data_IF_377465750605
#
_entry.id   IF_377465750605
#
_cell.length_a   1.000
_cell.length_b   1.000
_cell.length_c   1.000
_cell.angle_alpha   90.00
_cell.angle_beta   90.00
_cell.angle_gamma   90.00
#
_symmetry.space_group_name_H-M   'P 1'
#
loop_
_entity.id
_entity.type
_entity.pdbx_description
1 polymer ?
#
# COMPACT_ATOMS: atom_id res chain seq x y z
N UNK A 1 -2.68 32.78 -49.03
CA UNK A 1 -3.12 32.53 -50.20
C UNK A 1 -4.18 31.42 -50.36
N UNK A 2 -5.39 31.48 -50.89
CA UNK A 2 -6.29 30.83 -51.30
C UNK A 2 -6.86 29.63 -50.03
N UNK A 3 -8.18 29.94 -49.66
CA UNK A 3 -9.19 28.97 -49.27
C UNK A 3 -9.54 27.61 -50.50
N UNK A 4 -9.58 26.08 -50.40
CA UNK A 4 -10.68 25.45 -50.71
C UNK A 4 -10.93 24.68 -50.02
N UNK A 5 -11.81 23.71 -49.54
CA UNK A 5 -13.31 23.79 -49.51
C UNK A 5 -13.70 22.25 -48.62
N UNK A 6 -14.61 22.80 -47.48
CA UNK A 6 -15.31 21.95 -46.53
C UNK A 6 -16.37 21.31 -47.36
N UNK A 7 -16.02 20.15 -47.65
CA UNK A 7 -17.30 19.24 -47.78
C UNK A 7 -17.25 17.54 -47.78
N UNK A 8 -15.99 16.93 -47.63
CA UNK A 8 -15.62 15.47 -47.60
C UNK A 8 -15.43 15.11 -46.46
N UNK A 9 -15.42 15.89 -45.37
CA UNK A 9 -14.74 15.11 -44.20
C UNK A 9 -16.05 14.88 -42.98
N UNK A 10 -17.45 15.84 -43.33
CA UNK A 10 -18.52 15.21 -42.72
C UNK A 10 -18.73 13.96 -42.97
N UNK A 11 -18.92 13.30 -44.07
CA UNK A 11 -19.02 11.90 -44.22
C UNK A 11 -18.62 10.75 -43.64
N UNK A 12 -17.18 11.03 -43.61
CA UNK A 12 -16.23 10.04 -42.76
C UNK A 12 -16.47 9.99 -41.25
N UNK A 13 -17.12 11.22 -40.08
CA UNK A 13 -17.39 11.17 -39.22
C UNK A 13 -17.80 10.59 -38.65
N UNK A 14 -19.32 10.47 -39.64
CA UNK A 14 -20.74 9.81 -39.08
C UNK A 14 -20.62 8.20 -39.40
N UNK A 15 -19.90 7.96 -40.33
CA UNK A 15 -19.45 6.20 -40.53
C UNK A 15 -18.69 5.67 -39.42
N UNK A 16 -17.68 6.33 -39.06
CA UNK A 16 -16.45 5.70 -37.94
C UNK A 16 -17.19 6.21 -36.80
N UNK A 17 -17.91 6.91 -36.47
CA UNK A 17 -18.67 6.78 -34.85
C UNK A 17 -19.68 5.15 -34.89
N UNK A 18 -19.93 4.77 -35.67
CA UNK A 18 -21.04 3.38 -35.75
C UNK A 18 -20.36 1.88 -35.55
N UNK A 19 -18.99 1.92 -35.66
CA UNK A 19 -18.39 0.30 -35.59
C UNK A 19 -17.75 0.96 -33.79
N UNK A 20 -17.90 -0.19 -33.23
CA UNK A 20 -17.11 -0.56 -31.96
C UNK A 20 -16.60 0.47 -31.53
N UNK A 21 -16.56 1.09 -30.52
CA UNK A 21 -15.72 1.46 -29.43
C UNK A 21 -15.24 0.18 -28.92
N UNK A 22 -13.92 -0.18 -29.26
CA UNK A 22 -13.08 -1.51 -28.76
C UNK A 22 -12.87 -0.70 -27.65
N UNK A 23 -13.68 -0.90 -26.58
CA UNK A 23 -12.99 -1.10 -25.00
C UNK A 23 -11.11 -0.65 -24.98
N UNK A 24 -10.97 0.09 -24.78
CA UNK A 24 -9.72 0.92 -23.98
C UNK A 24 -10.61 0.54 -22.70
N UNK A 25 -10.55 -0.86 -22.00
CA UNK A 25 -11.02 -1.43 -20.59
C UNK A 25 -9.02 -1.54 -20.50
N UNK A 26 -8.23 -0.50 -20.42
CA UNK A 26 -7.08 -1.18 -19.29
C UNK A 26 -7.87 -1.47 -18.06
N UNK A 27 -7.86 -2.91 -18.21
CA UNK A 27 -8.01 -4.21 -17.25
C UNK A 27 -6.97 -3.28 -16.28
N UNK A 28 -7.60 -2.22 -15.23
CA UNK A 28 -6.54 -1.95 -14.11
C UNK A 28 -6.57 -3.48 -13.35
N UNK A 29 -5.55 -4.10 -13.50
CA UNK A 29 -5.04 -5.71 -12.78
C UNK A 29 -4.73 -4.89 -11.30
N UNK A 30 -6.29 -5.47 -10.60
CA UNK A 30 -6.17 -5.13 -9.55
C UNK A 30 -5.54 -6.43 -8.65
N UNK A 31 -3.54 -5.96 -8.13
CA UNK A 31 -3.00 -6.87 -7.92
C UNK A 31 -3.86 -7.28 -6.45
N UNK A 32 -4.86 -8.40 -6.48
CA UNK A 32 -5.73 -8.76 -5.24
C UNK A 32 -4.37 -9.66 -4.58
N UNK A 33 -5.13 -9.56 -3.31
CA UNK A 33 -3.90 -10.60 -2.41
C UNK A 33 -4.23 -11.72 -2.58
N UNK A 34 -3.63 -12.79 -3.12
CA UNK A 34 -3.33 -14.31 -3.37
C UNK A 34 -3.40 -15.15 -2.35
N UNK A 35 -4.53 -15.20 -1.53
CA UNK A 35 -4.89 -15.93 -0.26
C UNK A 35 -5.65 -16.88 -0.68
N UNK A 36 -4.91 -18.41 0.01
CA UNK A 36 -5.62 -19.38 0.07
C UNK A 36 -6.68 -19.76 1.16
N UNK A 37 -8.07 -19.38 0.74
CA UNK A 37 -9.32 -19.03 1.87
C UNK A 37 -9.20 -20.88 2.87
N UNK A 38 -8.40 -21.68 2.38
CA UNK A 38 -8.75 -23.13 2.98
C UNK A 38 -7.77 -23.25 4.11
N UNK A 39 -6.73 -22.51 4.32
CA UNK A 39 -5.92 -22.34 5.34
C UNK A 39 -6.40 -20.90 6.14
N UNK A 40 -6.25 -21.68 7.58
CA UNK A 40 -6.81 -20.30 9.25
C UNK A 40 -5.59 -19.52 8.57
N UNK A 41 -5.93 -17.86 8.69
CA UNK A 41 -5.37 -17.26 8.88
C UNK A 41 -4.72 -17.07 10.12
N UNK A 42 -3.34 -16.35 9.69
CA UNK A 42 -2.17 -16.77 11.00
C UNK A 42 -2.13 -15.25 11.94
N UNK A 43 -2.75 -14.27 10.73
CA UNK A 43 -2.86 -12.52 11.63
C UNK A 43 -4.19 -12.63 11.47
N UNK A 44 -5.10 -12.82 11.92
CA UNK A 44 -6.63 -12.33 11.88
C UNK A 44 -6.79 -10.76 12.42
N UNK A 45 -7.38 -10.20 11.53
CA UNK A 45 -7.25 -8.76 11.66
C UNK A 45 -8.11 -8.24 12.62
N UNK A 46 -8.93 -9.20 13.27
CA UNK A 46 -9.39 -9.02 14.78
C UNK A 46 -8.07 -8.94 16.12
N UNK A 47 -7.02 -9.42 15.84
CA UNK A 47 -5.56 -9.50 16.42
C UNK A 47 -4.97 -8.10 16.61
N UNK A 48 -5.62 -7.17 15.51
CA UNK A 48 -4.57 -5.53 15.40
C UNK A 48 -6.22 -4.54 15.87
N UNK A 49 -5.19 -3.45 16.59
CA UNK A 49 -6.44 -2.82 17.32
C UNK A 49 -6.20 -0.96 16.83
N UNK A 50 -6.33 -0.56 16.03
CA UNK A 50 -6.42 0.93 15.87
C UNK A 50 -5.95 1.93 17.04
N UNK A 51 -4.39 2.40 16.78
CA UNK A 51 -3.95 3.39 18.06
C UNK A 51 -4.37 5.25 17.74
N UNK A 52 -3.85 5.00 16.35
CA UNK A 52 -3.59 6.43 15.97
C UNK A 52 -3.19 5.91 14.48
N UNK A 53 -3.98 7.24 14.04
CA UNK A 53 -3.77 7.25 12.26
C UNK A 53 -2.12 6.80 11.83
N UNK A 54 -2.50 5.72 10.99
CA UNK A 54 -0.51 5.21 10.83
C UNK A 54 -0.37 4.06 12.04
N UNK A 55 -0.85 3.42 13.14
CA UNK A 55 -0.18 2.82 13.96
C UNK A 55 -1.53 1.91 14.05
N UNK A 56 -0.58 0.76 14.77
CA UNK A 56 -2.16 -0.64 14.77
C UNK A 56 -0.82 -1.22 16.34
N UNK A 57 -1.88 -1.37 17.12
CA UNK A 57 -1.54 -2.42 18.39
C UNK A 57 -1.38 -3.88 18.17
N UNK A 58 -1.01 -4.69 18.36
CA UNK A 58 -0.90 -5.95 17.86
C UNK A 58 -1.06 -6.91 19.36
N UNK A 59 -2.40 -7.47 19.76
CA UNK A 59 -2.45 -8.01 20.83
C UNK A 59 -1.92 -9.33 21.06
N UNK A 60 -1.26 -9.89 20.25
CA UNK A 60 -0.59 -11.22 20.13
C UNK A 60 0.89 -10.90 20.90
N UNK A 61 1.66 -9.85 20.77
CA UNK A 61 2.84 -9.53 20.66
C UNK A 61 3.16 -8.07 22.24
N UNK A 62 2.02 -7.75 21.63
CA UNK A 62 1.80 -6.47 22.98
C UNK A 62 2.77 -5.16 22.42
N UNK A 63 2.81 -5.36 21.19
CA UNK A 63 3.89 -4.44 20.42
C UNK A 63 2.61 -3.55 19.27
N UNK A 64 3.51 -1.86 19.00
CA UNK A 64 2.49 -1.08 18.65
C UNK A 64 3.54 -0.74 16.64
N UNK A 65 3.12 -1.11 15.54
CA UNK A 65 3.47 -1.14 14.19
C UNK A 65 3.14 -0.05 14.07
N UNK A 66 4.01 0.52 13.24
CA UNK A 66 3.56 1.90 12.29
C UNK A 66 2.91 0.87 10.79
N UNK A 67 2.52 0.74 9.93
CA UNK A 67 1.06 0.73 9.58
C UNK A 67 2.12 0.89 7.96
N UNK A 68 2.94 1.69 7.52
CA UNK A 68 3.30 1.89 6.52
C UNK A 68 5.04 1.46 6.57
N UNK A 69 6.00 1.35 5.79
CA UNK A 69 7.32 1.36 5.99
C UNK A 69 7.49 2.47 6.04
N UNK A 70 8.86 3.11 6.57
CA UNK A 70 9.49 4.42 6.25
C UNK A 70 9.41 4.78 5.29
N UNK A 71 9.56 5.62 4.70
CA UNK A 71 9.26 7.03 3.54
C UNK A 71 7.83 7.10 2.80
N UNK A 72 7.49 6.04 3.62
CA UNK A 72 5.50 5.97 2.71
C UNK A 72 4.84 6.59 3.88
N UNK A 73 3.67 7.03 3.59
CA UNK A 73 2.66 7.74 4.57
C UNK A 73 1.56 6.98 4.36
N UNK A 74 1.00 7.59 5.37
CA UNK A 74 -0.48 6.86 6.07
C UNK A 74 -1.50 7.91 5.74
N UNK A 75 -2.10 7.44 4.74
CA UNK A 75 -3.44 8.37 3.94
C UNK A 75 -4.78 7.53 3.69
N UNK A 76 -6.07 8.03 3.49
CA UNK A 76 -7.41 7.43 3.51
C UNK A 76 -7.23 6.27 3.42
N UNK A 77 -6.44 5.91 4.97
CA UNK A 77 -6.48 4.00 5.33
C UNK A 77 -5.92 3.38 4.32
N UNK A 78 -4.94 3.62 3.18
CA UNK A 78 -3.68 3.04 2.71
C UNK A 78 -2.34 3.69 3.02
N UNK A 79 -1.35 3.27 2.69
CA UNK A 79 0.10 3.55 2.56
C UNK A 79 0.42 4.39 0.81
N UNK A 80 0.45 5.24 1.19
CA UNK A 80 0.82 5.62 -0.18
C UNK A 80 2.53 6.46 -0.67
N UNK A 81 2.99 6.82 -1.65
CA UNK A 81 4.69 6.99 -1.89
C UNK A 81 4.99 5.36 -2.21
N UNK A 82 6.47 5.35 -2.22
CA UNK A 82 7.36 4.62 -2.17
C UNK A 82 8.44 4.52 -0.79
N UNK A 83 8.33 3.44 -0.40
CA UNK A 83 9.12 2.79 0.80
C UNK A 83 10.92 3.10 0.45
N UNK A 84 11.34 3.62 1.44
CA UNK A 84 12.33 4.02 1.62
C UNK A 84 13.78 3.24 1.31
N UNK A 85 14.57 2.92 0.79
CA UNK A 85 15.49 1.55 0.20
C UNK A 85 16.36 1.85 1.24
N UNK A 86 16.79 1.27 2.48
CA UNK A 86 17.52 1.73 3.50
C UNK A 86 18.61 0.03 4.01
N UNK A 87 19.70 0.28 3.79
CA UNK A 87 20.76 -0.21 4.53
C UNK A 87 20.87 -0.35 6.13
N UNK A 88 21.25 -1.66 6.89
CA UNK A 88 21.06 -1.84 8.50
C UNK A 88 21.19 -0.29 8.85
N UNK A 89 22.41 -0.10 8.72
CA UNK A 89 22.61 1.61 9.77
C UNK A 89 22.29 2.87 9.46
N UNK A 90 21.43 2.60 7.77
CA UNK A 90 20.41 3.80 7.57
C UNK A 90 19.22 3.54 8.37
N UNK A 91 18.64 2.30 8.34
CA UNK A 91 17.54 2.07 9.37
C UNK A 91 18.05 2.13 10.81
N UNK A 92 18.57 1.95 11.01
CA UNK A 92 19.01 2.45 12.55
C UNK A 92 19.24 4.01 12.88
N UNK A 93 19.43 4.84 11.74
CA UNK A 93 19.94 5.95 12.23
C UNK A 93 18.61 6.72 11.76
N UNK A 94 17.69 6.02 11.48
CA UNK A 94 16.43 6.49 10.85
C UNK A 94 15.49 6.31 12.12
N UNK A 95 15.54 5.69 12.67
CA UNK A 95 15.09 5.50 14.36
C UNK A 95 15.47 6.26 15.12
N UNK A 96 16.84 6.63 15.02
CA UNK A 96 17.20 7.45 15.96
C UNK A 96 16.65 8.64 15.38
N UNK A 97 16.83 9.31 14.64
CA UNK A 97 16.06 10.38 14.23
C UNK A 97 14.16 10.81 13.91
N UNK A 98 13.83 9.60 14.00
CA UNK A 98 12.58 9.14 14.39
C UNK A 98 12.26 9.88 15.53
N UNK A 99 12.60 8.82 16.67
CA UNK A 99 12.57 9.30 17.98
C UNK A 99 13.11 10.31 19.14
N UNK A 100 13.47 11.19 17.96
CA UNK A 100 14.30 12.64 18.65
C UNK A 100 13.38 13.71 17.75
N UNK A 101 12.84 13.46 16.88
CA UNK A 101 11.49 14.20 16.64
C UNK A 101 10.97 15.13 17.63
N UNK A 102 10.56 15.89 17.58
CA UNK A 102 9.83 16.73 18.81
C UNK A 102 8.40 16.24 19.64
N UNK A 103 7.48 15.69 18.46
CA UNK A 103 6.33 14.95 19.05
C UNK A 103 6.28 13.59 18.62
N UNK A 104 7.61 13.44 18.51
CA UNK A 104 7.75 11.95 18.01
C UNK A 104 7.49 11.12 16.68
N UNK A 105 7.17 10.43 16.79
CA UNK A 105 6.27 9.67 15.09
C UNK A 105 5.12 8.94 15.78
N UNK A 106 3.96 9.59 15.32
CA UNK A 106 2.36 9.21 15.50
C UNK A 106 2.25 9.72 17.44
N UNK A 107 2.85 10.58 17.71
CA UNK A 107 3.11 10.62 19.23
C UNK A 107 3.91 9.55 20.25
N UNK A 108 5.14 9.35 19.26
CA UNK A 108 5.48 7.98 20.15
C UNK A 108 7.34 8.06 19.75
N UNK A 109 7.83 8.14 20.88
CA UNK A 109 9.63 8.01 21.05
C UNK A 109 10.25 6.89 21.22
N UNK A 110 9.77 5.69 21.47
CA UNK A 110 10.55 4.11 21.94
C UNK A 110 10.39 3.45 20.53
N UNK A 111 10.40 3.91 19.28
CA UNK A 111 10.17 3.19 17.95
C UNK A 111 11.68 2.40 18.11
N UNK A 112 11.90 1.19 17.73
CA UNK A 112 12.76 0.46 17.37
C UNK A 112 12.36 -0.25 15.66
N UNK A 113 13.61 -1.21 15.40
CA UNK A 113 13.93 -2.27 14.36
C UNK A 113 13.22 -3.04 15.56
N UNK A 114 12.30 -4.33 14.76
CA UNK A 114 12.09 -5.03 14.88
C UNK A 114 13.02 -6.40 14.89
N UNK A 115 12.87 -7.44 15.90
CA UNK A 115 13.74 -8.92 15.96
C UNK A 115 13.13 -9.61 14.55
N UNK A 116 14.17 -10.58 13.72
CA UNK A 116 13.64 -11.72 13.13
C UNK A 116 12.37 -12.61 13.55
N UNK A 117 12.31 -12.41 14.72
CA UNK A 117 10.50 -13.40 15.50
C UNK A 117 9.69 -12.23 15.46
N UNK A 118 9.24 -10.91 15.87
CA UNK A 118 8.85 -10.03 16.40
C UNK A 118 8.40 -10.36 14.80
N UNK A 119 8.93 -9.76 13.67
CA UNK A 119 8.30 -8.92 12.29
C UNK A 119 7.98 -10.51 11.63
N UNK A 120 8.74 -11.81 12.17
CA UNK A 120 7.85 -13.14 11.48
C UNK A 120 6.39 -13.31 11.67
N UNK A 121 6.23 -12.78 13.18
CA UNK A 121 4.57 -12.94 13.82
C UNK A 121 3.72 -12.25 12.74
N UNK A 122 4.21 -11.54 12.00
CA UNK A 122 3.21 -10.63 10.57
C UNK A 122 3.09 -11.38 9.34
N UNK A 123 3.62 -12.53 9.42
CA UNK A 123 3.57 -13.22 8.08
C UNK A 123 2.40 -14.04 7.84
N UNK A 124 1.88 -13.77 6.88
CA UNK A 124 0.36 -14.79 6.73
C UNK A 124 0.51 -15.64 5.41
N UNK A 125 0.82 -16.71 6.07
CA UNK A 125 1.42 -17.78 5.44
C UNK A 125 -0.04 -18.52 4.49
N UNK A 126 -1.50 -17.90 4.39
CA UNK A 126 -2.37 -18.08 3.71
C UNK A 126 -2.24 -17.91 2.37
N UNK A 127 -1.33 -16.26 2.35
CA UNK A 127 -1.19 -15.69 1.70
C UNK A 127 0.52 -14.82 0.83
N UNK A 128 0.73 -15.32 -0.65
CA UNK A 128 2.01 -15.01 -1.23
C UNK A 128 2.74 -13.80 -1.88
N UNK A 129 1.48 -12.81 -2.19
CA UNK A 129 2.15 -11.52 -3.28
C UNK A 129 0.93 -10.58 -2.44
N UNK A 130 1.27 -10.22 -1.49
CA UNK A 130 2.19 -9.98 -0.18
C UNK A 130 1.65 -11.32 0.98
N UNK A 131 2.39 -11.74 1.61
CA UNK A 131 2.29 -12.36 2.59
C UNK A 131 2.53 -11.82 3.79
N UNK A 132 1.55 -10.75 3.82
CA UNK A 132 1.27 -9.89 5.04
C UNK A 132 -0.25 -10.24 5.05
N UNK A 133 -0.93 -9.64 5.95
CA UNK A 133 -2.91 -9.03 5.89
C UNK A 133 -3.12 -8.10 5.51
N UNK A 134 -3.17 -7.29 4.32
CA UNK A 134 -3.28 -6.64 3.53
C UNK A 134 -4.20 -5.41 3.91
N UNK A 135 -5.46 -6.24 5.03
CA UNK A 135 -6.35 -5.18 5.41
C UNK A 135 -5.52 -4.39 6.37
N UNK A 136 -4.68 -4.64 7.14
CA UNK A 136 -3.88 -4.09 8.09
C UNK A 136 -2.21 -3.55 7.56
N UNK A 137 -2.09 -4.03 6.79
CA UNK A 137 -0.96 -3.35 6.29
C UNK A 137 -1.03 -2.94 4.89
N UNK A 138 -1.40 -2.40 4.27
CA UNK A 138 -1.64 -2.32 2.55
C UNK A 138 -0.60 -1.40 2.34
N UNK A 139 -0.48 -1.99 1.06
CA UNK A 139 0.12 -1.82 0.06
C UNK A 139 1.98 -1.66 0.53
N UNK A 140 2.65 -2.55 1.30
CA UNK A 140 3.24 -2.93 1.79
C UNK A 140 4.34 -3.65 1.03
#
# INVERSE_FOLDING_TARGET
MKTETNDELNFMYYKITGIFIILYTFSSYVFGEECYRAIDADTPSKRFKDKVPGTVFDTKTGLTWTRCPLGMQWNNNTCQDVADRMDWGEAQSAIIELNSQQDGHAGFHDWRLPTLEELGTLVESSCYEPAINSEIFPNT
#
